data_IF_725192584584
#
_entry.id   IF_725192584584
#
_cell.length_a   1.000
_cell.length_b   1.000
_cell.length_c   1.000
_cell.angle_alpha   90.00
_cell.angle_beta   90.00
_cell.angle_gamma   90.00
#
_symmetry.space_group_name_H-M   'P 1'
#
loop_
_entity.id
_entity.type
_entity.pdbx_description
1 polymer ?
2 non-polymer ?
3 non-polymer ?
4 non-polymer ?
5 non-polymer ?
6 water ?
#
# COMPACT_ATOMS: atom_id res chain seq x y z
N UNK A 1 12.19 -24.38 5.60
CA UNK A 1 12.93 -24.70 6.82
C UNK A 1 12.57 -23.75 7.97
N UNK A 2 12.34 -24.32 9.15
CA UNK A 2 11.97 -23.56 10.35
C UNK A 2 13.22 -23.37 11.21
N UNK A 3 13.62 -22.11 11.42
CA UNK A 3 14.81 -21.81 12.20
C UNK A 3 14.67 -22.35 13.62
N UNK A 4 15.78 -22.86 14.16
CA UNK A 4 15.71 -23.44 15.48
C UNK A 4 15.33 -22.41 16.55
N UNK A 5 15.51 -21.12 16.30
CA UNK A 5 15.08 -20.11 17.26
C UNK A 5 13.67 -19.57 17.00
N UNK A 6 12.97 -20.05 15.98
CA UNK A 6 11.57 -19.68 15.81
C UNK A 6 10.69 -20.43 16.80
N UNK A 7 9.61 -19.80 17.21
CA UNK A 7 8.58 -20.46 18.00
C UNK A 7 7.40 -20.76 17.10
N UNK A 8 6.95 -22.01 17.11
CA UNK A 8 5.74 -22.41 16.39
C UNK A 8 4.78 -23.01 17.41
N UNK A 9 3.64 -22.36 17.63
CA UNK A 9 2.75 -22.84 18.67
C UNK A 9 2.27 -24.25 18.33
N UNK A 10 2.12 -25.13 19.34
CA UNK A 10 1.67 -26.51 19.05
C UNK A 10 0.36 -26.61 18.28
N UNK A 11 -0.56 -25.64 18.40
CA UNK A 11 -1.82 -25.67 17.65
C UNK A 11 -1.72 -25.06 16.26
N UNK A 12 -0.63 -24.36 15.94
CA UNK A 12 -0.46 -23.83 14.59
C UNK A 12 -0.18 -24.96 13.63
N UNK A 13 -0.49 -24.73 12.35
CA UNK A 13 -0.27 -25.73 11.32
C UNK A 13 0.65 -25.10 10.30
N UNK A 14 1.93 -25.45 10.32
CA UNK A 14 2.91 -24.93 9.36
C UNK A 14 3.22 -26.06 8.37
N UNK A 15 2.85 -25.87 7.10
CA UNK A 15 3.03 -26.92 6.12
C UNK A 15 4.50 -27.10 5.78
N UNK A 16 4.91 -28.36 5.61
CA UNK A 16 6.29 -28.65 5.20
C UNK A 16 6.65 -27.89 3.94
N UNK A 17 7.81 -27.21 3.96
CA UNK A 17 8.25 -26.33 2.90
C UNK A 17 8.24 -24.86 3.27
N UNK A 18 7.37 -24.47 4.23
CA UNK A 18 7.38 -23.09 4.73
C UNK A 18 8.76 -22.76 5.30
N UNK A 19 9.17 -21.51 5.13
CA UNK A 19 10.42 -21.00 5.69
C UNK A 19 10.07 -20.01 6.79
N UNK A 20 10.58 -20.25 8.00
CA UNK A 20 10.28 -19.42 9.17
C UNK A 20 11.61 -18.98 9.76
N UNK A 21 11.82 -17.66 9.85
CA UNK A 21 13.11 -17.12 10.21
C UNK A 21 13.41 -17.11 11.70
N UNK A 22 14.64 -16.69 12.01
CA UNK A 22 15.10 -16.71 13.40
C UNK A 22 14.19 -15.82 14.25
N UNK A 23 13.87 -16.31 15.44
CA UNK A 23 13.11 -15.56 16.44
C UNK A 23 11.74 -15.09 15.92
N UNK A 24 11.23 -15.70 14.84
CA UNK A 24 9.84 -15.44 14.47
C UNK A 24 8.94 -16.17 15.46
N UNK A 25 7.66 -15.78 15.48
CA UNK A 25 6.70 -16.38 16.39
C UNK A 25 5.40 -16.68 15.64
N UNK A 26 5.02 -17.95 15.57
CA UNK A 26 3.75 -18.35 14.94
C UNK A 26 2.79 -18.72 16.07
N UNK A 27 1.79 -17.86 16.33
CA UNK A 27 0.91 -18.06 17.46
C UNK A 27 -0.13 -19.15 17.24
N UNK A 28 -0.99 -19.33 18.26
CA UNK A 28 -1.97 -20.42 18.25
C UNK A 28 -2.93 -20.33 17.07
N UNK A 29 -3.28 -21.49 16.51
CA UNK A 29 -4.31 -21.62 15.47
C UNK A 29 -3.97 -20.85 14.18
N UNK A 30 -2.69 -20.55 13.93
CA UNK A 30 -2.29 -20.01 12.65
C UNK A 30 -2.11 -21.14 11.64
N UNK A 31 -2.28 -20.79 10.37
CA UNK A 31 -2.07 -21.70 9.25
C UNK A 31 -1.06 -21.04 8.32
N UNK A 32 0.00 -21.77 7.96
CA UNK A 32 1.07 -21.25 7.12
C UNK A 32 1.33 -22.24 6.00
N UNK A 33 1.10 -21.83 4.75
CA UNK A 33 1.21 -22.72 3.63
C UNK A 33 2.66 -23.03 3.26
N UNK A 34 2.83 -23.99 2.35
CA UNK A 34 4.17 -24.52 2.04
C UNK A 34 5.05 -23.61 1.18
N UNK A 35 4.48 -22.58 0.56
CA UNK A 35 5.26 -21.63 -0.21
C UNK A 35 5.41 -20.28 0.49
N UNK A 36 5.19 -20.24 1.82
CA UNK A 36 5.30 -19.00 2.59
C UNK A 36 6.71 -18.86 3.13
N UNK A 37 7.23 -17.64 3.12
CA UNK A 37 8.46 -17.28 3.82
C UNK A 37 8.15 -16.16 4.81
N UNK A 38 8.51 -16.38 6.07
CA UNK A 38 8.29 -15.44 7.16
C UNK A 38 9.66 -15.06 7.70
N UNK A 39 9.98 -13.76 7.62
CA UNK A 39 11.29 -13.27 8.01
C UNK A 39 11.55 -13.21 9.52
N UNK A 40 12.81 -12.94 9.83
CA UNK A 40 13.30 -12.91 11.21
C UNK A 40 12.50 -11.96 12.10
N UNK A 41 12.09 -12.46 13.27
CA UNK A 41 11.40 -11.64 14.24
C UNK A 41 9.95 -11.33 13.94
N UNK A 42 9.40 -11.78 12.80
CA UNK A 42 7.99 -11.50 12.52
C UNK A 42 7.08 -12.31 13.43
N UNK A 43 5.99 -11.69 13.86
CA UNK A 43 5.02 -12.29 14.78
C UNK A 43 3.68 -12.42 14.09
N UNK A 44 3.13 -13.64 14.05
CA UNK A 44 1.70 -13.88 13.78
C UNK A 44 1.03 -14.15 15.13
N UNK A 45 0.16 -13.24 15.57
CA UNK A 45 -0.28 -13.28 16.97
C UNK A 45 -1.06 -14.57 17.27
N UNK A 46 -2.10 -14.84 16.49
CA UNK A 46 -2.95 -16.03 16.60
C UNK A 46 -3.96 -15.96 15.46
N UNK A 47 -4.53 -17.11 15.10
CA UNK A 47 -5.66 -17.12 14.15
C UNK A 47 -5.33 -16.37 12.85
N UNK A 48 -4.12 -16.51 12.33
CA UNK A 48 -3.72 -15.87 11.09
C UNK A 48 -3.58 -16.94 10.01
N UNK A 49 -4.10 -16.64 8.81
CA UNK A 49 -3.93 -17.50 7.64
C UNK A 49 -2.93 -16.83 6.69
N UNK A 50 -1.85 -17.54 6.38
CA UNK A 50 -0.88 -17.11 5.38
C UNK A 50 -0.69 -18.25 4.39
N UNK A 51 -0.96 -17.98 3.12
CA UNK A 51 -0.80 -19.04 2.12
C UNK A 51 -0.39 -18.41 0.79
N UNK A 52 -0.37 -19.23 -0.26
CA UNK A 52 0.14 -18.78 -1.54
C UNK A 52 1.66 -18.65 -1.55
N UNK A 53 2.15 -18.17 -2.68
CA UNK A 53 3.57 -17.87 -2.82
C UNK A 53 3.78 -16.48 -2.24
N UNK A 54 4.19 -16.43 -0.97
CA UNK A 54 4.06 -15.22 -0.16
C UNK A 54 5.33 -15.05 0.64
N UNK A 55 6.01 -13.92 0.46
CA UNK A 55 7.23 -13.63 1.17
C UNK A 55 7.01 -12.44 2.08
N UNK A 56 7.32 -12.61 3.37
CA UNK A 56 7.09 -11.61 4.42
C UNK A 56 8.42 -11.33 5.08
N UNK A 57 8.77 -10.04 5.19
CA UNK A 57 10.05 -9.63 5.74
C UNK A 57 10.13 -9.74 7.25
N UNK A 58 10.98 -8.90 7.83
CA UNK A 58 11.37 -9.06 9.22
C UNK A 58 10.63 -8.08 10.12
N UNK A 59 10.45 -8.48 11.37
CA UNK A 59 9.92 -7.60 12.41
C UNK A 59 8.50 -7.10 12.09
N UNK A 60 7.75 -7.87 11.30
CA UNK A 60 6.33 -7.55 11.11
C UNK A 60 5.52 -8.01 12.32
N UNK A 61 4.39 -7.33 12.55
CA UNK A 61 3.40 -7.77 13.54
C UNK A 61 2.08 -7.97 12.82
N UNK A 62 1.61 -9.22 12.74
CA UNK A 62 0.38 -9.56 12.03
C UNK A 62 -0.63 -10.08 13.05
N UNK A 63 -1.74 -9.37 13.18
CA UNK A 63 -2.72 -9.65 14.21
C UNK A 63 -3.76 -10.69 13.77
N UNK A 64 -4.51 -11.17 14.74
CA UNK A 64 -5.51 -12.21 14.55
C UNK A 64 -6.54 -11.87 13.47
N UNK A 65 -6.95 -12.93 12.77
CA UNK A 65 -8.01 -12.95 11.76
C UNK A 65 -7.59 -12.27 10.47
N UNK A 66 -6.31 -11.93 10.33
CA UNK A 66 -5.77 -11.49 9.05
C UNK A 66 -5.62 -12.67 8.10
N UNK A 67 -5.72 -12.37 6.79
CA UNK A 67 -5.58 -13.34 5.72
C UNK A 67 -4.59 -12.75 4.73
N UNK A 68 -3.43 -13.38 4.59
CA UNK A 68 -2.31 -12.83 3.83
C UNK A 68 -1.91 -13.85 2.77
N UNK A 69 -1.97 -13.44 1.50
CA UNK A 69 -1.58 -14.31 0.40
C UNK A 69 -2.73 -15.03 -0.27
N UNK A 70 -3.93 -14.82 0.23
CA UNK A 70 -5.11 -15.57 -0.16
C UNK A 70 -5.48 -15.31 -1.63
N UNK A 71 -6.19 -16.28 -2.20
CA UNK A 71 -6.81 -16.13 -3.51
C UNK A 71 -7.53 -14.79 -3.59
N UNK A 72 -7.33 -14.05 -4.70
CA UNK A 72 -7.94 -12.74 -4.83
C UNK A 72 -9.40 -12.88 -5.28
N UNK A 73 -10.10 -11.73 -5.38
CA UNK A 73 -11.54 -11.68 -5.66
C UNK A 73 -11.84 -11.33 -7.11
N UNK A 74 -10.81 -11.21 -7.94
CA UNK A 74 -11.01 -10.98 -9.37
C UNK A 74 -11.59 -12.24 -10.02
N UNK A 75 -12.77 -12.12 -10.63
CA UNK A 75 -13.36 -13.26 -11.34
C UNK A 75 -12.47 -13.78 -12.46
N UNK A 76 -11.52 -12.97 -12.94
CA UNK A 76 -10.61 -13.43 -13.98
C UNK A 76 -9.57 -14.42 -13.43
N UNK A 77 -9.31 -14.39 -12.12
CA UNK A 77 -8.28 -15.27 -11.56
C UNK A 77 -8.72 -16.73 -11.65
N UNK A 78 -7.81 -17.63 -12.03
CA UNK A 78 -8.17 -19.03 -12.23
C UNK A 78 -7.31 -20.01 -11.43
N UNK A 79 -6.56 -19.52 -10.45
CA UNK A 79 -5.72 -20.35 -9.62
C UNK A 79 -4.25 -20.37 -9.97
N UNK A 80 -3.83 -19.48 -10.86
CA UNK A 80 -2.44 -19.44 -11.30
C UNK A 80 -1.53 -19.10 -10.13
N UNK A 81 -0.32 -19.66 -10.11
CA UNK A 81 0.67 -19.27 -9.11
C UNK A 81 1.03 -17.81 -9.30
N UNK A 82 0.44 -16.97 -8.48
CA UNK A 82 0.86 -15.59 -8.38
C UNK A 82 1.42 -15.34 -6.97
N UNK A 83 1.75 -14.10 -6.65
CA UNK A 83 2.63 -13.85 -5.51
C UNK A 83 2.18 -12.65 -4.68
N UNK A 84 2.66 -12.65 -3.43
CA UNK A 84 2.59 -11.51 -2.52
C UNK A 84 4.00 -11.29 -1.97
N UNK A 85 4.41 -10.03 -1.91
CA UNK A 85 5.62 -9.60 -1.22
C UNK A 85 5.26 -8.54 -0.19
N UNK A 86 5.75 -8.73 1.04
CA UNK A 86 5.56 -7.79 2.14
C UNK A 86 6.92 -7.53 2.77
N UNK A 87 7.25 -6.26 2.99
CA UNK A 87 8.55 -5.89 3.54
C UNK A 87 8.69 -6.02 5.04
N UNK A 88 9.30 -5.03 5.70
CA UNK A 88 9.73 -5.13 7.09
C UNK A 88 8.97 -4.16 7.98
N UNK A 89 8.82 -4.53 9.26
CA UNK A 89 8.31 -3.63 10.30
C UNK A 89 6.91 -3.08 9.99
N UNK A 90 6.09 -3.85 9.29
CA UNK A 90 4.69 -3.48 9.14
C UNK A 90 3.86 -3.90 10.35
N UNK A 91 2.80 -3.15 10.60
CA UNK A 91 1.81 -3.50 11.61
C UNK A 91 0.53 -3.77 10.84
N UNK A 92 0.11 -5.04 10.84
CA UNK A 92 -0.97 -5.51 9.98
C UNK A 92 -2.05 -6.00 10.94
N UNK A 93 -3.13 -5.21 11.06
CA UNK A 93 -4.05 -5.34 12.18
C UNK A 93 -5.15 -6.37 11.92
N UNK A 94 -6.04 -6.53 12.91
CA UNK A 94 -7.02 -7.62 12.88
C UNK A 94 -7.82 -7.57 11.58
N UNK A 95 -8.02 -8.74 10.97
CA UNK A 95 -8.92 -8.90 9.83
C UNK A 95 -8.41 -8.25 8.54
N UNK A 96 -7.18 -7.73 8.50
CA UNK A 96 -6.65 -7.20 7.24
C UNK A 96 -6.59 -8.34 6.23
N UNK A 97 -6.89 -8.04 4.96
CA UNK A 97 -6.74 -9.01 3.88
C UNK A 97 -5.76 -8.48 2.85
N UNK A 98 -4.79 -9.31 2.46
CA UNK A 98 -3.82 -8.96 1.43
C UNK A 98 -3.83 -10.13 0.43
N UNK A 99 -4.26 -9.86 -0.79
CA UNK A 99 -4.53 -10.96 -1.72
C UNK A 99 -3.45 -11.05 -2.79
N UNK A 100 -3.28 -12.26 -3.31
CA UNK A 100 -2.25 -12.53 -4.30
C UNK A 100 -2.60 -11.88 -5.63
N UNK A 101 -1.58 -11.71 -6.48
CA UNK A 101 -1.76 -11.09 -7.79
C UNK A 101 -2.57 -11.91 -8.78
N UNK A 102 -2.71 -11.35 -9.99
CA UNK A 102 -3.28 -12.05 -11.14
C UNK A 102 -2.24 -12.09 -12.26
N UNK A 103 -2.31 -13.12 -13.11
CA UNK A 103 -1.40 -13.11 -14.24
C UNK A 103 -1.64 -11.87 -15.08
N UNK A 104 -2.90 -11.53 -15.29
CA UNK A 104 -3.26 -10.40 -16.14
C UNK A 104 -2.66 -9.10 -15.59
N UNK A 105 -2.59 -8.97 -14.28
CA UNK A 105 -2.11 -7.76 -13.67
C UNK A 105 -0.63 -7.72 -13.33
N UNK A 106 0.16 -8.71 -13.74
CA UNK A 106 1.58 -8.70 -13.45
C UNK A 106 2.04 -9.73 -12.43
N UNK A 107 1.12 -10.40 -11.74
CA UNK A 107 1.44 -11.55 -10.90
C UNK A 107 1.86 -11.25 -9.48
N UNK A 108 1.85 -9.98 -9.07
CA UNK A 108 2.46 -9.60 -7.79
C UNK A 108 1.63 -8.54 -7.07
N UNK A 109 1.27 -8.84 -5.83
CA UNK A 109 0.80 -7.83 -4.88
C UNK A 109 1.95 -7.50 -3.95
N UNK A 110 2.28 -6.21 -3.80
CA UNK A 110 3.46 -5.83 -3.05
C UNK A 110 3.14 -4.77 -2.01
N UNK A 111 3.70 -4.96 -0.82
CA UNK A 111 3.62 -4.02 0.29
C UNK A 111 5.05 -3.78 0.79
N UNK A 112 5.39 -2.51 1.04
CA UNK A 112 6.74 -2.16 1.45
C UNK A 112 6.96 -2.33 2.94
N UNK A 113 7.54 -1.32 3.58
CA UNK A 113 7.99 -1.43 4.96
C UNK A 113 7.43 -0.28 5.79
N UNK A 114 7.37 -0.50 7.09
CA UNK A 114 6.97 0.53 8.05
C UNK A 114 5.56 1.06 7.80
N UNK A 115 4.67 0.24 7.25
CA UNK A 115 3.26 0.61 7.03
C UNK A 115 2.40 0.22 8.22
N UNK A 116 1.29 0.94 8.38
CA UNK A 116 0.26 0.59 9.36
C UNK A 116 -1.03 0.34 8.59
N UNK A 117 -1.48 -0.91 8.59
CA UNK A 117 -2.71 -1.34 7.92
C UNK A 117 -3.70 -1.66 9.03
N UNK A 118 -4.65 -0.76 9.26
CA UNK A 118 -5.58 -0.87 10.37
C UNK A 118 -6.65 -1.92 10.09
N UNK A 119 -7.51 -2.15 11.10
CA UNK A 119 -8.46 -3.25 11.09
C UNK A 119 -9.26 -3.29 9.78
N UNK A 120 -9.31 -4.48 9.17
CA UNK A 120 -10.10 -4.74 7.96
C UNK A 120 -9.67 -3.88 6.76
N UNK A 121 -8.47 -3.32 6.75
CA UNK A 121 -7.98 -2.75 5.49
C UNK A 121 -7.87 -3.88 4.47
N UNK A 122 -8.08 -3.54 3.19
CA UNK A 122 -8.03 -4.55 2.13
C UNK A 122 -7.04 -4.11 1.04
N UNK A 123 -6.06 -4.98 0.76
CA UNK A 123 -5.10 -4.78 -0.33
C UNK A 123 -5.41 -5.84 -1.37
N UNK A 124 -6.06 -5.43 -2.45
CA UNK A 124 -6.48 -6.35 -3.50
C UNK A 124 -5.30 -6.84 -4.35
N UNK A 125 -5.57 -7.86 -5.16
CA UNK A 125 -4.61 -8.31 -6.17
C UNK A 125 -3.95 -7.17 -6.93
N UNK A 126 -2.65 -7.31 -7.16
CA UNK A 126 -1.84 -6.46 -8.03
C UNK A 126 -1.70 -5.04 -7.51
N UNK A 127 -2.08 -4.78 -6.25
CA UNK A 127 -1.80 -3.48 -5.66
C UNK A 127 -0.31 -3.36 -5.30
N UNK A 128 0.15 -2.12 -5.24
CA UNK A 128 1.50 -1.80 -4.76
C UNK A 128 1.37 -0.72 -3.70
N UNK A 129 1.66 -1.08 -2.45
CA UNK A 129 1.73 -0.13 -1.34
C UNK A 129 3.21 0.10 -1.04
N UNK A 130 3.58 1.36 -0.87
CA UNK A 130 4.98 1.70 -0.66
C UNK A 130 5.43 1.55 0.77
N UNK A 131 6.20 2.52 1.25
CA UNK A 131 6.69 2.57 2.62
C UNK A 131 6.03 3.68 3.41
N UNK A 132 5.89 3.45 4.73
CA UNK A 132 5.43 4.44 5.70
C UNK A 132 4.00 4.90 5.42
N UNK A 133 3.19 4.07 4.77
CA UNK A 133 1.79 4.40 4.52
C UNK A 133 0.91 4.05 5.71
N UNK A 134 -0.28 4.69 5.75
CA UNK A 134 -1.33 4.33 6.71
C UNK A 134 -2.63 4.08 5.94
N UNK A 135 -3.24 2.91 6.14
CA UNK A 135 -4.63 2.65 5.73
C UNK A 135 -5.43 2.50 7.01
N UNK A 136 -6.39 3.39 7.23
CA UNK A 136 -7.22 3.34 8.44
C UNK A 136 -8.27 2.24 8.32
N UNK A 137 -9.04 2.03 9.40
CA UNK A 137 -10.02 0.92 9.43
C UNK A 137 -10.89 0.91 8.20
N UNK A 138 -11.05 -0.28 7.62
CA UNK A 138 -11.95 -0.52 6.49
C UNK A 138 -11.51 0.18 5.20
N UNK A 139 -10.32 0.77 5.14
CA UNK A 139 -9.87 1.38 3.90
C UNK A 139 -9.67 0.27 2.87
N UNK A 140 -10.19 0.47 1.67
CA UNK A 140 -10.41 -0.64 0.74
C UNK A 140 -9.85 -0.28 -0.64
N UNK A 141 -8.84 -1.02 -1.09
CA UNK A 141 -8.24 -0.84 -2.40
C UNK A 141 -8.81 -1.88 -3.37
N UNK A 142 -9.37 -1.43 -4.49
CA UNK A 142 -9.67 -2.38 -5.55
C UNK A 142 -8.35 -2.84 -6.21
N UNK A 143 -8.48 -3.72 -7.20
CA UNK A 143 -7.28 -4.29 -7.83
C UNK A 143 -6.40 -3.23 -8.48
N UNK A 144 -5.10 -3.50 -8.51
CA UNK A 144 -4.14 -2.72 -9.30
C UNK A 144 -3.88 -1.31 -8.76
N UNK A 145 -4.32 -0.98 -7.55
CA UNK A 145 -4.16 0.36 -7.01
C UNK A 145 -2.74 0.56 -6.50
N UNK A 146 -2.16 1.75 -6.68
CA UNK A 146 -0.87 2.09 -6.09
C UNK A 146 -1.12 3.06 -4.94
N UNK A 147 -0.51 2.78 -3.80
CA UNK A 147 -0.46 3.72 -2.68
C UNK A 147 1.01 4.04 -2.45
N UNK A 148 1.41 5.27 -2.80
CA UNK A 148 2.83 5.62 -2.85
C UNK A 148 3.34 6.00 -1.45
N UNK A 149 4.68 6.15 -1.34
CA UNK A 149 5.32 6.33 -0.02
C UNK A 149 4.67 7.46 0.77
N UNK A 150 4.46 7.22 2.07
CA UNK A 150 3.96 8.15 3.07
C UNK A 150 2.49 8.54 2.88
N UNK A 151 1.82 8.02 1.86
CA UNK A 151 0.40 8.36 1.69
C UNK A 151 -0.45 7.73 2.81
N UNK A 152 -1.52 8.45 3.21
CA UNK A 152 -2.42 7.96 4.25
C UNK A 152 -3.85 8.03 3.74
N UNK A 153 -4.66 7.02 4.10
CA UNK A 153 -6.02 6.89 3.58
C UNK A 153 -6.94 6.70 4.79
N UNK A 154 -7.94 7.59 4.94
CA UNK A 154 -8.77 7.62 6.13
C UNK A 154 -9.79 6.49 6.23
N UNK A 155 -10.41 6.41 7.42
CA UNK A 155 -11.33 5.33 7.70
C UNK A 155 -12.51 5.30 6.74
N UNK A 156 -12.93 4.10 6.37
CA UNK A 156 -14.10 3.85 5.51
C UNK A 156 -13.89 4.24 4.06
N UNK A 157 -12.70 4.63 3.63
CA UNK A 157 -12.51 5.13 2.29
C UNK A 157 -12.18 4.00 1.31
N UNK A 158 -12.71 4.08 0.10
CA UNK A 158 -12.42 3.05 -0.89
C UNK A 158 -11.79 3.70 -2.13
N UNK A 159 -10.98 2.94 -2.85
CA UNK A 159 -10.24 3.43 -4.02
C UNK A 159 -10.54 2.52 -5.22
N UNK A 160 -11.04 3.13 -6.31
CA UNK A 160 -11.38 2.44 -7.56
C UNK A 160 -10.14 1.83 -8.21
N UNK A 161 -10.33 0.73 -8.93
CA UNK A 161 -9.23 -0.03 -9.54
C UNK A 161 -8.32 0.85 -10.39
N UNK A 162 -7.01 0.54 -10.35
CA UNK A 162 -5.94 1.17 -11.13
C UNK A 162 -5.57 2.59 -10.65
N UNK A 163 -6.33 3.19 -9.72
CA UNK A 163 -6.00 4.55 -9.30
C UNK A 163 -4.65 4.59 -8.59
N UNK A 164 -3.98 5.74 -8.70
CA UNK A 164 -2.74 6.02 -7.99
C UNK A 164 -3.02 7.02 -6.90
N UNK A 165 -2.67 6.65 -5.67
CA UNK A 165 -2.64 7.57 -4.53
C UNK A 165 -1.19 8.04 -4.38
N UNK A 166 -0.91 9.29 -4.76
CA UNK A 166 0.46 9.75 -4.86
C UNK A 166 1.19 9.86 -3.52
N UNK A 167 2.51 10.03 -3.61
CA UNK A 167 3.35 10.10 -2.42
C UNK A 167 2.95 11.29 -1.54
N UNK A 168 2.93 11.06 -0.22
CA UNK A 168 2.64 12.10 0.79
C UNK A 168 1.20 12.64 0.71
N UNK A 169 0.30 11.94 0.00
CA UNK A 169 -1.11 12.32 -0.09
C UNK A 169 -1.81 12.07 1.24
N UNK A 170 -2.84 12.86 1.54
CA UNK A 170 -3.74 12.52 2.64
C UNK A 170 -5.14 12.43 2.07
N UNK A 171 -5.71 11.23 2.06
CA UNK A 171 -7.10 11.05 1.64
C UNK A 171 -7.96 10.99 2.89
N UNK A 172 -8.97 11.85 2.97
CA UNK A 172 -9.83 11.88 4.14
C UNK A 172 -10.60 10.58 4.32
N UNK A 173 -11.19 10.42 5.51
CA UNK A 173 -12.12 9.33 5.73
C UNK A 173 -13.44 9.53 4.99
N UNK A 174 -14.22 8.45 4.94
CA UNK A 174 -15.56 8.47 4.33
C UNK A 174 -15.52 9.00 2.91
N UNK A 175 -14.49 8.64 2.14
CA UNK A 175 -14.30 9.16 0.79
C UNK A 175 -14.26 8.02 -0.22
N UNK A 176 -14.50 8.37 -1.48
CA UNK A 176 -14.44 7.42 -2.59
C UNK A 176 -13.55 7.99 -3.67
N UNK A 177 -12.41 7.35 -3.92
CA UNK A 177 -11.43 7.89 -4.87
C UNK A 177 -11.65 7.18 -6.19
N UNK A 178 -11.97 7.95 -7.23
CA UNK A 178 -12.23 7.39 -8.55
C UNK A 178 -11.19 7.74 -9.60
N UNK A 179 -10.27 8.67 -9.31
CA UNK A 179 -9.23 9.03 -10.26
C UNK A 179 -7.91 9.14 -9.51
N UNK A 180 -6.85 9.51 -10.23
CA UNK A 180 -5.53 9.54 -9.61
C UNK A 180 -5.32 10.80 -8.78
N UNK A 181 -4.59 10.66 -7.69
CA UNK A 181 -4.33 11.75 -6.75
C UNK A 181 -2.85 12.12 -6.86
N UNK A 182 -2.52 13.32 -7.32
CA UNK A 182 -1.09 13.70 -7.45
C UNK A 182 -0.38 13.67 -6.11
N UNK A 183 0.94 13.49 -6.11
CA UNK A 183 1.68 13.55 -4.85
C UNK A 183 1.43 14.87 -4.12
N UNK A 184 1.49 14.80 -2.79
CA UNK A 184 1.52 15.94 -1.88
C UNK A 184 0.15 16.57 -1.65
N UNK A 185 -0.93 16.00 -2.19
CA UNK A 185 -2.27 16.58 -2.23
C UNK A 185 -3.14 16.03 -1.11
N UNK A 186 -4.04 16.87 -0.60
CA UNK A 186 -5.10 16.46 0.31
C UNK A 186 -6.33 16.19 -0.55
N UNK A 187 -6.99 15.04 -0.35
CA UNK A 187 -8.18 14.73 -1.14
C UNK A 187 -9.29 14.30 -0.21
N UNK A 188 -10.53 14.66 -0.54
CA UNK A 188 -11.64 14.24 0.30
C UNK A 188 -12.92 14.28 -0.53
N UNK A 189 -13.89 13.45 -0.14
CA UNK A 189 -15.22 13.53 -0.74
C UNK A 189 -15.61 12.25 -1.47
N UNK A 190 -16.83 12.30 -2.04
CA UNK A 190 -17.43 11.16 -2.77
C UNK A 190 -18.11 11.73 -4.02
N UNK A 191 -17.39 11.73 -5.14
CA UNK A 191 -16.02 11.25 -5.27
C UNK A 191 -15.02 12.30 -4.79
N UNK A 192 -13.83 11.84 -4.43
CA UNK A 192 -12.84 12.72 -3.82
C UNK A 192 -12.35 13.79 -4.77
N UNK A 193 -12.16 14.99 -4.25
CA UNK A 193 -11.64 16.15 -4.97
C UNK A 193 -10.47 16.72 -4.20
N UNK A 194 -9.64 17.55 -4.84
CA UNK A 194 -8.43 18.05 -4.16
C UNK A 194 -8.71 19.26 -3.31
N UNK A 195 -7.98 19.34 -2.19
CA UNK A 195 -8.11 20.43 -1.22
C UNK A 195 -6.76 20.98 -0.82
N UNK A 196 -5.89 21.20 -1.79
CA UNK A 196 -4.61 21.85 -1.53
C UNK A 196 -3.53 20.86 -1.15
N UNK A 197 -2.37 21.43 -0.77
CA UNK A 197 -1.18 20.67 -0.47
C UNK A 197 -1.20 20.19 0.99
N UNK A 198 -0.72 18.96 1.21
CA UNK A 198 -0.57 18.38 2.56
C UNK A 198 0.62 19.02 3.29
N UNK A 199 0.47 20.32 3.58
CA UNK A 199 1.61 21.09 4.10
C UNK A 199 2.11 20.52 5.43
N UNK A 200 1.19 20.20 6.34
CA UNK A 200 1.61 19.73 7.66
C UNK A 200 2.39 18.41 7.57
N UNK A 201 1.96 17.50 6.70
CA UNK A 201 2.71 16.27 6.53
C UNK A 201 4.11 16.52 6.00
N UNK A 202 4.23 17.40 5.01
CA UNK A 202 5.57 17.69 4.49
C UNK A 202 6.47 18.32 5.55
N UNK A 203 5.92 19.27 6.32
CA UNK A 203 6.66 19.91 7.40
C UNK A 203 7.21 18.88 8.38
N UNK A 204 6.35 17.96 8.81
CA UNK A 204 6.77 16.93 9.77
C UNK A 204 7.82 15.99 9.20
N UNK A 205 7.85 15.82 7.88
CA UNK A 205 8.77 14.88 7.25
C UNK A 205 10.04 15.55 6.75
N UNK A 206 10.28 16.79 7.13
CA UNK A 206 11.58 17.40 6.87
C UNK A 206 11.70 18.12 5.54
N UNK A 207 10.62 18.30 4.82
CA UNK A 207 10.67 19.12 3.60
C UNK A 207 11.01 20.56 3.96
N UNK A 208 11.86 21.18 3.15
CA UNK A 208 12.25 22.57 3.42
C UNK A 208 11.11 23.53 3.08
N UNK A 209 11.24 24.74 3.62
CA UNK A 209 10.29 25.79 3.28
C UNK A 209 10.26 26.02 1.77
N UNK A 210 11.44 26.02 1.13
CA UNK A 210 11.52 26.25 -0.32
C UNK A 210 10.86 25.14 -1.10
N UNK A 211 11.07 23.89 -0.69
CA UNK A 211 10.44 22.77 -1.38
C UNK A 211 8.92 22.82 -1.24
N UNK A 212 8.41 23.16 -0.06
CA UNK A 212 6.97 23.20 0.10
C UNK A 212 6.38 24.33 -0.75
N UNK A 213 7.05 25.48 -0.80
CA UNK A 213 6.58 26.55 -1.66
C UNK A 213 6.54 26.12 -3.12
N UNK A 214 7.61 25.46 -3.60
CA UNK A 214 7.61 24.98 -4.98
C UNK A 214 6.48 24.00 -5.23
N UNK A 215 6.25 23.10 -4.28
CA UNK A 215 5.16 22.13 -4.41
C UNK A 215 3.81 22.85 -4.46
N UNK A 216 3.63 23.87 -3.61
CA UNK A 216 2.39 24.66 -3.69
C UNK A 216 2.26 25.34 -5.05
N UNK A 217 3.37 25.86 -5.60
CA UNK A 217 3.29 26.50 -6.91
C UNK A 217 2.97 25.48 -8.00
N UNK A 218 3.49 24.25 -7.88
CA UNK A 218 3.12 23.21 -8.84
C UNK A 218 1.65 22.87 -8.73
N UNK A 219 1.14 22.77 -7.50
CA UNK A 219 -0.29 22.54 -7.30
C UNK A 219 -1.12 23.63 -7.97
N UNK A 220 -0.69 24.88 -7.81
CA UNK A 220 -1.40 25.98 -8.46
C UNK A 220 -1.37 25.85 -9.96
N UNK A 221 -0.24 25.43 -10.55
CA UNK A 221 -0.19 25.19 -12.00
C UNK A 221 -1.24 24.19 -12.43
N UNK A 222 -1.41 23.12 -11.66
CA UNK A 222 -2.32 22.06 -12.05
C UNK A 222 -3.77 22.50 -11.88
N UNK A 223 -4.09 23.09 -10.74
CA UNK A 223 -5.47 23.28 -10.37
C UNK A 223 -5.97 24.73 -10.40
N UNK A 224 -5.08 25.72 -10.45
CA UNK A 224 -5.52 27.10 -10.39
C UNK A 224 -5.19 27.90 -11.64
N UNK A 225 -4.22 27.46 -12.44
CA UNK A 225 -3.77 28.26 -13.57
C UNK A 225 -4.82 28.32 -14.67
N UNK A 226 -5.69 27.32 -14.75
CA UNK A 226 -6.65 27.24 -15.84
C UNK A 226 -6.11 26.63 -17.11
N UNK A 227 -4.84 26.24 -17.14
CA UNK A 227 -4.26 25.60 -18.30
C UNK A 227 -4.60 24.12 -18.31
N UNK A 228 -4.39 23.51 -19.48
CA UNK A 228 -4.52 22.05 -19.57
C UNK A 228 -3.32 21.38 -18.91
N UNK A 229 -3.52 20.12 -18.53
CA UNK A 229 -2.42 19.34 -17.98
C UNK A 229 -1.25 19.25 -18.96
N UNK A 230 -1.54 19.14 -20.26
CA UNK A 230 -0.47 19.08 -21.25
C UNK A 230 0.35 20.38 -21.27
N UNK A 231 -0.28 21.53 -21.04
CA UNK A 231 0.45 22.78 -20.99
C UNK A 231 1.32 22.86 -19.73
N UNK A 232 0.80 22.40 -18.60
CA UNK A 232 1.54 22.58 -17.36
C UNK A 232 2.65 21.54 -17.17
N UNK A 233 2.58 20.38 -17.81
CA UNK A 233 3.66 19.39 -17.63
C UNK A 233 5.05 19.98 -17.86
N UNK A 234 5.33 20.67 -18.97
CA UNK A 234 6.68 21.26 -19.12
C UNK A 234 6.96 22.38 -18.11
N UNK A 235 5.93 23.08 -17.62
CA UNK A 235 6.17 24.10 -16.61
C UNK A 235 6.55 23.47 -15.28
N UNK A 236 5.94 22.33 -14.97
CA UNK A 236 6.29 21.60 -13.76
C UNK A 236 7.71 21.03 -13.88
N UNK A 237 8.06 20.50 -15.05
CA UNK A 237 9.40 19.99 -15.23
C UNK A 237 10.43 21.11 -15.09
N UNK A 238 10.11 22.28 -15.61
CA UNK A 238 10.99 23.44 -15.48
C UNK A 238 11.21 23.80 -14.02
N UNK A 239 10.12 23.85 -13.25
CA UNK A 239 10.23 24.13 -11.83
C UNK A 239 11.09 23.07 -11.12
N UNK A 240 10.97 21.80 -11.53
CA UNK A 240 11.74 20.73 -10.90
C UNK A 240 13.24 20.86 -11.18
N UNK A 241 13.62 21.62 -12.21
CA UNK A 241 15.05 21.84 -12.43
C UNK A 241 15.69 22.51 -11.22
N UNK A 242 14.94 23.34 -10.51
CA UNK A 242 15.45 24.00 -9.32
C UNK A 242 15.12 23.26 -8.03
N UNK A 243 13.89 22.75 -7.93
CA UNK A 243 13.39 22.09 -6.71
C UNK A 243 13.13 20.62 -7.00
N UNK A 244 14.04 19.72 -6.64
CA UNK A 244 13.91 18.32 -7.09
C UNK A 244 12.66 17.62 -6.56
N UNK A 245 12.12 18.10 -5.44
CA UNK A 245 10.89 17.50 -4.92
C UNK A 245 9.75 17.59 -5.94
N UNK A 246 9.78 18.58 -6.84
CA UNK A 246 8.69 18.74 -7.79
C UNK A 246 8.72 17.65 -8.86
N UNK A 247 9.85 16.96 -9.00
CA UNK A 247 9.93 15.86 -9.96
C UNK A 247 8.91 14.78 -9.66
N UNK A 248 8.51 14.64 -8.38
CA UNK A 248 7.49 13.64 -8.06
C UNK A 248 6.23 13.80 -8.90
N UNK A 249 5.87 15.05 -9.27
CA UNK A 249 4.72 15.23 -10.16
C UNK A 249 4.98 14.61 -11.52
N UNK A 250 6.13 14.93 -12.12
CA UNK A 250 6.51 14.36 -13.42
C UNK A 250 6.45 12.83 -13.37
N UNK A 251 7.05 12.24 -12.34
CA UNK A 251 7.07 10.77 -12.26
C UNK A 251 5.65 10.23 -12.15
N UNK A 252 4.80 10.92 -11.37
CA UNK A 252 3.41 10.50 -11.20
C UNK A 252 2.63 10.62 -12.51
N UNK A 253 2.80 11.73 -13.25
CA UNK A 253 2.06 11.91 -14.51
C UNK A 253 2.34 10.76 -15.46
N UNK A 254 3.58 10.27 -15.48
CA UNK A 254 3.94 9.20 -16.40
C UNK A 254 3.24 7.90 -16.06
N UNK A 255 2.90 7.69 -14.78
CA UNK A 255 2.20 6.49 -14.34
C UNK A 255 0.68 6.60 -14.39
N UNK A 256 0.15 7.82 -14.32
CA UNK A 256 -1.29 8.06 -14.23
C UNK A 256 -2.02 7.56 -15.46
N UNK A 257 -3.09 6.79 -15.24
CA UNK A 257 -3.91 6.30 -16.35
C UNK A 257 -5.35 6.75 -16.27
N UNK A 258 -5.81 7.32 -15.15
CA UNK A 258 -7.22 7.57 -14.96
C UNK A 258 -7.59 9.05 -14.96
N UNK A 259 -6.63 9.93 -15.26
CA UNK A 259 -6.86 11.36 -15.13
C UNK A 259 -6.74 11.75 -13.66
N UNK A 260 -6.68 13.05 -13.38
CA UNK A 260 -6.51 13.54 -12.02
C UNK A 260 -7.85 13.84 -11.40
N UNK A 261 -7.95 13.67 -10.07
CA UNK A 261 -9.12 14.17 -9.36
C UNK A 261 -9.22 15.67 -9.57
N UNK A 262 -10.43 16.17 -9.67
CA UNK A 262 -10.58 17.60 -9.94
C UNK A 262 -11.82 18.13 -9.24
N UNK A 263 -11.84 19.45 -9.03
CA UNK A 263 -12.97 20.07 -8.33
C UNK A 263 -14.30 19.85 -9.07
X LIG B 1 -10.51 -6.12 -10.84
X LIG B 1 -10.84 -5.47 -12.16
X LIG B 1 -9.56 -5.12 -12.95
X LIG B 1 -13.92 -7.50 -10.21
X LIG B 1 -11.80 -6.35 -10.07
X LIG B 1 -16.31 5.45 -5.45
X LIG B 1 -15.22 4.40 -5.56
X LIG B 1 -15.69 3.07 -4.94
X LIG B 1 -14.59 2.00 -5.01
X LIG B 1 -15.02 0.66 -4.40
X LIG B 1 -13.95 -0.41 -4.58
X LIG B 1 -14.22 -1.65 -3.72
X LIG B 1 -13.14 -2.71 -3.98
X LIG B 1 -13.27 -4.01 -3.17
X LIG B 1 -12.10 -4.99 -3.37
X LIG B 1 -12.22 -5.69 -4.72
X LIG B 1 -10.92 -6.39 -5.14
X LIG B 1 -10.50 -7.35 -4.16
X LIG B 1 -11.10 -7.20 -6.42
X LIG B 1 -11.30 -6.34 -7.65
X LIG B 1 -11.27 -5.12 -7.68
X LIG B 1 -11.53 -7.09 -8.87
X LIG B 1 -12.64 -7.32 -10.88
X LIG B 1 -14.58 -8.66 -10.35
X LIG B 1 -15.91 -8.80 -9.66
X LIG B 1 -14.14 -9.58 -11.03
X LIG B 1 -9.57 -5.32 -10.10
X LIG B 1 -8.78 -6.28 -13.30
X LIG B 1 -11.63 -6.42 -12.89
X LIG B 1 -12.88 -6.76 -12.28
X LIG B 1 -13.65 -5.57 -12.14
X LIG B 1 -14.47 -5.01 -13.42
X LIG B 1 -15.59 -4.12 -12.93
X LIG B 1 -13.48 -4.47 -14.41
X LIG B 1 -15.09 -6.38 -13.88
X LIG B 1 -16.11 -6.86 -15.02
X LIG B 1 -15.95 -6.09 -16.28
X LIG B 1 -16.03 -8.36 -14.97
X LIG B 1 -17.51 -6.48 -14.32
X LIG B 1 -17.91 -7.10 -13.09
X LIG B 1 -19.43 -7.31 -13.08
X LIG B 1 -20.09 -6.05 -13.30
X LIG B 1 -19.87 -8.22 -14.19
X LIG B 1 -20.83 -9.15 -13.65
X LIG B 1 -20.57 -7.33 -15.19
X LIG B 1 -21.69 -7.97 -15.81
X LIG B 1 -21.07 -6.19 -14.31
X LIG B 1 -21.18 -4.91 -15.01
X LIG B 1 -20.09 -4.33 -15.54
X LIG B 1 -20.20 -3.10 -16.18
X LIG B 1 -21.45 -2.48 -16.26
X LIG B 1 -21.57 -1.36 -16.83
X LIG B 1 -22.54 -3.09 -15.72
X LIG B 1 -22.43 -4.27 -15.08
X LIG B 1 -23.42 -4.85 -14.57
X LIG C 1 -4.41 -22.32 -3.77
X LIG C 1 -3.92 -21.46 -2.61
X LIG C 1 -4.74 -21.42 -4.95
X LIG C 1 -5.68 -23.02 -3.33
X LIG C 1 -3.32 -23.31 -4.15
X LIG D 1 -2.07 -23.04 -0.26
X LIG D 1 -3.38 -22.30 -0.10
X LIG D 1 -1.77 -23.75 1.05
X LIG D 1 -0.96 -22.07 -0.61
X LIG D 1 -2.19 -24.05 -1.38
X LIG E 1 4.38 5.22 9.15
X LIG E 1 5.25 5.06 10.38
X LIG E 1 2.93 4.16 9.40
X LIG E 1 3.58 6.83 9.23
X LIG E 1 3.25 3.14 9.53
X LIG E 1 2.30 4.23 8.56
X LIG E 1 2.41 4.47 10.26
X LIG E 1 4.30 7.59 9.14
X LIG E 1 3.07 6.93 10.15
X LIG E 1 2.88 6.92 8.44
X LIG F 1 9.81 -9.69 0.49
X LIG F 1 10.17 -9.95 1.94
X LIG F 1 10.12 -7.93 0.17
X LIG F 1 11.05 -10.44 -0.59
X LIG F 1 9.47 -7.34 0.77
X LIG F 1 9.93 -7.72 -0.85
X LIG F 1 11.12 -7.69 0.40
X LIG F 1 11.00 -11.50 -0.50
X LIG F 1 12.02 -10.10 -0.32
X LIG F 1 10.85 -10.17 -1.60
X LIG G 1 6.57 6.14 -4.24
X LIG G 1 6.27 6.53 -5.66
X LIG G 1 7.61 4.66 -4.36
X LIG G 1 7.77 7.42 -3.76
X LIG G 1 7.10 3.92 -4.92
X LIG G 1 7.81 4.30 -3.39
X LIG G 1 8.51 4.91 -4.85
X LIG G 1 7.30 8.36 -3.77
X LIG G 1 8.57 7.41 -4.45
X LIG G 1 8.13 7.21 -2.79
X LIG H 1 -16.64 -0.74 -7.42
X LIG H 1 -19.28 4.18 -7.89
X LIG H 1 -18.71 5.12 -8.77
X LIG H 1 -17.52 4.76 -9.41
X LIG H 1 -16.94 3.53 -9.15
X LIG H 1 -16.88 5.72 -10.39
X LIG H 1 -15.92 -4.42 -6.91
X LIG H 1 -14.54 -5.06 -7.39
X LIG H 1 -14.64 -3.89 -9.29
X LIG H 1 -16.02 -3.19 -9.08
X LIG H 1 -17.14 -4.04 -9.72
X LIG H 1 -18.46 -3.50 -9.26
X LIG H 1 -19.24 -4.26 -8.33
X LIG H 1 -20.49 -3.73 -7.88
X LIG H 1 -20.93 -2.48 -8.34
X LIG H 1 -20.17 -1.73 -9.25
X LIG H 1 -18.92 -2.20 -9.74
X LIG H 1 -18.81 0.07 -10.97
X LIG H 1 -17.61 0.26 -7.39
X LIG H 1 -17.01 1.34 -8.04
X LIG H 1 -16.67 -2.05 -6.87
X LIG H 1 -17.60 2.65 -8.28
X LIG H 1 -15.76 1.00 -8.46
X LIG H 1 -18.75 2.95 -7.65
X LIG H 1 -15.55 -0.26 -8.07
X LIG H 1 -16.13 -3.11 -7.60
X LIG H 1 -14.62 -5.21 -8.77
X LIG H 1 -18.20 -1.34 -10.68
X LIG H 1 -17.15 -2.22 -5.75
X LIG H 1 -20.20 4.38 -7.36
X LIG H 1 -19.18 6.08 -8.93
X LIG H 1 -15.99 3.23 -9.62
X LIG H 1 -17.61 6.14 -11.08
X LIG H 1 -16.12 5.23 -11.00
X LIG H 1 -16.40 6.56 -9.89
X LIG H 1 -16.75 -5.10 -7.12
X LIG H 1 -15.91 -4.29 -5.83
X LIG H 1 -14.35 -6.06 -6.99
X LIG H 1 -13.67 -4.45 -7.18
X LIG H 1 -13.87 -3.28 -8.81
X LIG H 1 -14.41 -3.91 -10.36
X LIG H 1 -16.07 -2.21 -9.53
X LIG H 1 -17.04 -5.09 -9.44
X LIG H 1 -17.07 -4.02 -10.80
X LIG H 1 -18.90 -5.23 -7.96
X LIG H 1 -21.09 -4.30 -7.17
X LIG H 1 -21.88 -2.09 -7.99
X LIG H 1 -20.56 -0.77 -9.59
X LIG H 1 -18.14 0.82 -11.39
X LIG H 1 -19.24 0.60 -10.12
X LIG H 1 -19.64 0.11 -11.70
X LIG H 1 -18.61 0.22 -6.94
X LIG H 1 -14.67 -0.73 -8.27
#
# INVERSE_FOLDING_TARGET
MIDKSAFVHPTAIVEEGASIGANAHIGPFCIVGPHVEIGEGTVLKSHVVVNGHTKIGRDNEIYQFASIGEVNQDLKYAGEPTRVEIGDRNRIRESVTIHRGTVQGGGLTKVGSDNLLMINAHIAHDCTVGNRCILANNATLAGHVSVDDFAIIGGMTAVHQFCIIGAHVMVGGCSGVAQDVPPYVIAQGNHATPFGVNIEGLKRRGFSREAITAIRNAYKLIYRSGKTLDEVKPEIAELAETYPEVKAFTDFFARSTRGLIRHHHHHH
U20 C4 C5 C6 N2 C3 CCB CCA CBZ CBY CBX CBW CBV CBU CBS CBR CBL CBJ OCC CBI CAM OAY O3 C2 CAP CAQ OAR O4 O6 O5 C1 O1 PAO OAT OAS OAN PAU OAW OAV O5' C5' C4' O4' C3' O3' C2' O2' C1' NAX CBP CBO CBN OBQ NBM CBK OBT
PO4 P O1 O2 O3 O4
PO4 P O1 O2 O3 O4
DMS S O C1 C2 H11 H12 H13 H21 H22 H23
DMS S O C1 C2 H11 H12 H13 H21 H22 H23
DMS S O C1 C2 H11 H12 H13 H21 H22 H23
O5G C3 C11 C12 C13 C14 C15 C16 C17 C19 C20 C21 C22 C23 C24 C25 C26 C27 C29 C4 C5 C6 C9 N1 N10 N2 N7 O18 O28 O8 H32 H33 H34 H36 H37 H35 H38 H39 H40 H41 H42 H43 H44 H45 H46 H47 H48 H49 H50 H52 H51 H53 H31 H30
#
